data_IF_188588835750
#
_entry.id   IF_188588835750
#
_cell.length_a   1.000
_cell.length_b   1.000
_cell.length_c   1.000
_cell.angle_alpha   90.00
_cell.angle_beta   90.00
_cell.angle_gamma   90.00
#
_symmetry.space_group_name_H-M   'P 1'
#
loop_
_entity.id
_entity.type
_entity.pdbx_description
1 polymer ?
#
# COMPACT_ATOMS: atom_id res chain seq x y z
N UNK A 1 9.13 -8.30 -10.87
CA UNK A 1 9.62 -9.78 -9.70
C UNK A 1 11.08 -10.60 -10.34
N UNK A 2 11.95 -10.40 -9.81
CA UNK A 2 13.06 -11.33 -10.40
C UNK A 2 13.22 -12.63 -9.29
N UNK A 3 12.11 -13.69 -9.66
CA UNK A 3 12.23 -15.44 -8.67
C UNK A 3 13.05 -16.40 -9.62
N UNK A 4 14.22 -16.14 -8.40
CA UNK A 4 15.63 -16.89 -8.62
C UNK A 4 14.89 -18.47 -9.00
N UNK A 5 15.25 -19.37 -9.72
CA UNK A 5 14.65 -20.52 -10.38
C UNK A 5 13.85 -20.72 -11.32
N UNK A 6 12.69 -19.19 -11.51
CA UNK A 6 12.25 -19.41 -12.37
C UNK A 6 12.37 -18.86 -13.73
N UNK A 7 13.29 -19.98 -14.69
CA UNK A 7 13.45 -19.73 -16.11
C UNK A 7 12.25 -19.96 -16.85
N UNK A 8 12.32 -19.44 -18.19
CA UNK A 8 11.34 -19.73 -18.93
C UNK A 8 11.46 -21.28 -19.21
N UNK A 9 12.06 -22.13 -19.24
CA UNK A 9 11.88 -23.97 -19.17
C UNK A 9 11.63 -24.62 -18.29
N UNK A 10 11.33 -23.47 -17.10
CA UNK A 10 10.85 -23.66 -15.90
C UNK A 10 9.41 -23.85 -15.89
N UNK A 11 9.17 -22.64 -16.60
CA UNK A 11 7.63 -22.29 -16.67
C UNK A 11 6.62 -23.25 -17.09
N UNK A 12 7.28 -22.97 -18.71
CA UNK A 12 6.88 -24.21 -19.53
C UNK A 12 6.87 -25.45 -18.69
N UNK A 13 7.71 -25.92 -18.18
CA UNK A 13 7.08 -27.10 -17.16
C UNK A 13 6.14 -26.99 -16.13
N UNK A 14 6.24 -26.24 -15.57
CA UNK A 14 5.12 -25.75 -14.44
C UNK A 14 3.96 -25.58 -15.48
N UNK A 15 3.32 -25.15 -16.51
CA UNK A 15 2.25 -24.56 -17.41
C UNK A 15 1.48 -26.34 -17.93
N UNK A 16 3.09 -26.92 -18.90
CA UNK A 16 2.48 -28.14 -18.99
C UNK A 16 2.11 -29.03 -17.75
N UNK A 17 2.46 -29.09 -16.41
CA UNK A 17 2.50 -30.02 -15.48
C UNK A 17 0.58 -30.02 -15.34
N UNK A 18 0.42 -28.30 -15.29
CA UNK A 18 -0.97 -27.66 -15.14
C UNK A 18 -0.91 -27.07 -13.58
N UNK A 19 0.18 -26.83 -13.01
CA UNK A 19 1.07 -26.29 -11.96
C UNK A 19 0.23 -24.87 -11.82
N UNK A 20 0.64 -24.38 -12.79
CA UNK A 20 0.95 -23.25 -13.48
C UNK A 20 -0.55 -22.46 -14.33
N UNK A 21 -1.58 -21.69 -14.24
CA UNK A 21 -2.70 -21.44 -15.08
C UNK A 21 -2.65 -20.26 -14.81
N UNK A 22 -2.26 -19.40 -13.87
CA UNK A 22 -2.06 -17.79 -13.87
C UNK A 22 -0.96 -17.94 -12.79
N UNK A 23 -1.06 -16.31 -12.69
CA UNK A 23 0.14 -15.51 -11.91
C UNK A 23 0.10 -15.86 -10.15
N UNK A 24 -1.01 -16.35 -9.64
CA UNK A 24 -1.59 -16.39 -8.28
C UNK A 24 -1.11 -17.42 -8.08
N UNK A 25 -0.68 -18.68 -8.74
CA UNK A 25 -0.73 -20.43 -8.69
C UNK A 25 0.90 -20.65 -8.37
N UNK A 26 1.73 -19.28 -8.60
CA UNK A 26 3.04 -19.27 -7.77
C UNK A 26 2.95 -19.58 -6.75
N UNK A 27 1.84 -18.97 -6.15
CA UNK A 27 1.53 -18.68 -4.31
C UNK A 27 1.54 -20.21 -3.96
N UNK A 28 1.12 -21.25 -4.44
CA UNK A 28 0.51 -21.99 -4.64
C UNK A 28 1.40 -24.03 -4.97
N UNK A 29 2.59 -23.59 -5.54
CA UNK A 29 2.98 -24.59 -6.02
C UNK A 29 3.32 -25.44 -5.10
N UNK A 30 3.49 -25.16 -3.71
CA UNK A 30 3.80 -26.60 -2.68
C UNK A 30 2.36 -27.75 -3.30
N UNK A 31 1.26 -27.64 -3.65
CA UNK A 31 0.66 -28.11 -3.52
C UNK A 31 1.06 -29.21 -5.27
N UNK A 32 1.83 -28.75 -5.63
CA UNK A 32 2.79 -29.77 -6.63
C UNK A 32 3.91 -30.02 -6.53
N UNK A 33 4.04 -30.58 -4.94
CA UNK A 33 5.16 -30.71 -4.60
C UNK A 33 6.10 -31.93 -4.96
N UNK A 34 5.45 -33.20 -4.91
CA UNK A 34 6.01 -34.54 -5.92
C UNK A 34 6.37 -34.42 -7.10
N UNK A 35 5.48 -33.76 -7.59
CA UNK A 35 5.85 -33.72 -9.50
C UNK A 35 6.38 -33.11 -10.14
N UNK A 36 5.95 -31.68 -9.32
CA UNK A 36 7.76 -30.90 -9.52
C UNK A 36 8.87 -31.11 -9.07
N UNK A 37 9.25 -31.95 -8.29
CA UNK A 37 10.73 -32.26 -7.89
C UNK A 37 10.89 -33.93 -9.30
N UNK A 38 10.12 -34.07 -9.60
CA UNK A 38 9.80 -35.20 -10.25
C UNK A 38 10.11 -34.99 -11.82
N UNK A 39 10.16 -33.14 -11.96
CA UNK A 39 10.33 -33.15 -13.41
C UNK A 39 12.09 -32.97 -14.26
N UNK A 40 12.02 -33.52 -15.29
CA UNK A 40 13.63 -33.35 -15.83
C UNK A 40 14.33 -32.29 -15.71
N UNK A 41 15.48 -32.45 -14.91
CA UNK A 41 16.26 -31.00 -14.14
C UNK A 41 16.04 -30.58 -13.08
N UNK A 42 14.93 -30.85 -12.43
CA UNK A 42 14.18 -30.88 -11.31
C UNK A 42 14.61 -31.24 -10.16
N UNK A 43 15.06 -30.97 -8.75
CA UNK A 43 15.21 -31.98 -7.68
C UNK A 43 15.08 -31.27 -6.37
N UNK A 44 14.68 -32.34 -5.03
CA UNK A 44 14.47 -31.86 -3.83
C UNK A 44 15.17 -30.21 -3.45
N UNK A 45 16.17 -30.01 -4.05
CA UNK A 45 16.60 -28.73 -3.65
C UNK A 45 16.87 -27.40 -4.52
N UNK A 46 16.58 -27.67 -5.79
CA UNK A 46 15.66 -26.80 -6.83
C UNK A 46 14.56 -26.28 -6.44
N UNK A 47 13.37 -27.30 -5.75
CA UNK A 47 12.14 -27.09 -5.58
C UNK A 47 12.17 -26.19 -4.49
N UNK A 48 12.89 -26.64 -3.34
CA UNK A 48 12.92 -25.35 -2.19
C UNK A 48 13.91 -24.31 -2.17
N UNK A 49 14.68 -23.96 -3.31
CA UNK A 49 15.21 -22.07 -3.98
C UNK A 49 14.38 -21.93 -4.25
N UNK A 50 13.47 -22.66 -5.18
CA UNK A 50 11.92 -22.05 -5.75
C UNK A 50 11.47 -21.32 -4.89
N UNK A 51 11.07 -22.20 -3.93
CA UNK A 51 9.55 -21.69 -2.94
C UNK A 51 10.37 -20.42 -1.96
N UNK A 52 11.40 -20.58 -1.82
CA UNK A 52 12.03 -20.05 -0.96
C UNK A 52 11.99 -17.99 -1.23
N UNK A 53 12.44 -18.05 -3.31
CA UNK A 53 12.80 -17.61 -3.52
C UNK A 53 11.47 -16.35 -4.10
N UNK A 54 9.67 -17.33 -3.89
CA UNK A 54 8.68 -17.21 -4.18
C UNK A 54 8.46 -16.36 -2.96
N UNK A 55 8.71 -17.01 -1.72
CA UNK A 55 8.23 -16.36 -0.30
C UNK A 55 8.87 -15.16 -0.36
N UNK A 56 10.13 -14.99 -0.71
CA UNK A 56 10.94 -13.92 -0.21
C UNK A 56 10.09 -13.05 -1.54
N UNK A 57 10.23 -12.95 -2.54
CA UNK A 57 9.04 -12.21 -3.40
C UNK A 57 7.99 -11.50 -3.21
N UNK A 58 6.78 -12.23 -2.56
CA UNK A 58 5.72 -11.70 -1.56
C UNK A 58 5.66 -10.79 -1.08
N UNK A 59 6.55 -10.15 -0.45
CA UNK A 59 7.21 -8.96 0.58
C UNK A 59 7.34 -8.14 -1.05
N UNK A 60 6.31 -7.21 -1.20
CA UNK A 60 6.50 -5.99 -2.08
C UNK A 60 6.23 -4.49 -1.57
N UNK A 61 6.52 -3.82 -2.76
CA UNK A 61 6.33 -2.30 -2.56
C UNK A 61 4.92 -1.82 -2.98
N UNK A 62 4.26 -0.45 -2.44
CA UNK A 62 3.28 -0.34 -4.01
C UNK A 62 4.24 -0.01 -4.96
N UNK A 63 5.38 0.81 -5.37
CA UNK A 63 5.93 1.08 -6.31
C UNK A 63 6.48 -0.03 -7.12
N UNK A 64 6.55 -0.91 -6.47
CA UNK A 64 7.09 -2.20 -6.82
C UNK A 64 5.86 -3.27 -7.61
N UNK A 65 4.98 -3.17 -7.57
CA UNK A 65 3.25 -3.68 -7.78
C UNK A 65 3.02 -3.32 -8.88
N UNK A 66 3.05 -1.97 -8.46
CA UNK A 66 2.50 -1.02 -9.84
C UNK A 66 3.43 -1.05 -10.63
N UNK A 67 4.80 -0.96 -10.88
CA UNK A 67 5.75 -1.36 -12.16
C UNK A 67 5.56 -2.98 -12.25
N UNK A 68 5.55 -3.92 -11.78
CA UNK A 68 5.09 -5.02 -12.21
C UNK A 68 3.65 -5.54 -13.27
N UNK A 69 2.89 -4.48 -12.87
CA UNK A 69 1.56 -4.34 -13.62
C UNK A 69 2.19 -3.99 -15.18
N UNK A 70 3.03 -3.93 -15.32
CA UNK A 70 3.37 -3.32 -16.97
C UNK A 70 2.51 -1.96 -17.33
N UNK A 71 1.77 -1.15 -16.72
CA UNK A 71 0.76 -0.71 -17.39
C UNK A 71 2.18 0.78 -17.87
N UNK A 72 1.25 0.56 -19.45
CA UNK A 72 2.51 1.63 -20.31
C UNK A 72 2.88 3.18 -20.03
N UNK A 73 4.18 2.90 -20.32
CA UNK A 73 4.78 4.37 -19.68
C UNK A 73 4.95 4.63 -18.10
N UNK A 74 4.30 3.68 -16.99
CA UNK A 74 4.39 3.63 -15.45
C UNK A 74 5.81 3.14 -15.13
N UNK A 75 6.57 3.36 -15.38
CA UNK A 75 7.95 3.36 -14.61
C UNK A 75 8.06 3.47 -12.92
N UNK A 76 9.22 3.87 -12.36
CA UNK A 76 9.40 4.14 -11.19
C UNK A 76 9.10 5.17 -10.56
N UNK A 77 9.82 6.22 -11.49
CA UNK A 77 9.70 7.54 -11.43
C UNK A 77 7.93 8.07 -11.41
N UNK A 78 7.24 7.13 -11.94
CA UNK A 78 5.36 7.79 -12.36
C UNK A 78 5.39 6.59 -10.90
N UNK A 79 5.54 5.55 -11.00
CA UNK A 79 5.19 4.61 -9.13
C UNK A 79 5.12 5.67 -8.44
N UNK A 80 6.30 6.17 -8.19
CA UNK A 80 6.43 7.26 -6.97
C UNK A 80 5.86 8.18 -6.69
N UNK A 81 5.18 8.64 -7.67
CA UNK A 81 4.28 10.08 -8.00
C UNK A 81 3.01 9.52 -7.32
N UNK A 82 2.54 8.19 -7.81
CA UNK A 82 1.27 7.29 -7.01
C UNK A 82 1.47 7.35 -5.72
N UNK A 83 2.61 6.57 -5.66
CA UNK A 83 2.65 6.06 -4.34
C UNK A 83 2.94 7.50 -3.29
N UNK A 84 3.11 8.27 -3.65
CA UNK A 84 3.31 9.99 -3.01
C UNK A 84 1.63 10.06 -2.57
N UNK A 85 0.68 10.17 -3.56
CA UNK A 85 -0.49 10.93 -3.94
C UNK A 85 -1.46 9.89 -3.14
N UNK A 86 -1.51 8.35 -3.26
CA UNK A 86 -2.23 7.54 -2.97
C UNK A 86 -1.86 7.20 -1.44
N UNK A 87 -0.99 7.10 -1.18
CA UNK A 87 -0.26 6.87 0.16
C UNK A 87 0.03 5.69 0.69
N UNK A 88 0.67 4.76 -0.51
CA UNK A 88 0.76 3.28 -0.10
C UNK A 88 -0.86 2.81 -0.98
N UNK A 89 -1.71 3.64 -0.85
CA UNK A 89 -3.16 2.67 -1.19
C UNK A 89 -3.30 2.03 -2.45
N UNK A 90 -3.40 0.78 -2.52
CA UNK A 90 -3.46 0.23 -4.08
C UNK A 90 -5.07 0.63 -4.51
N UNK A 91 -5.96 0.66 -3.42
CA UNK A 91 -7.20 0.96 -3.35
C UNK A 91 -7.93 2.04 -3.78
N UNK A 92 -6.99 3.01 -3.45
CA UNK A 92 -7.48 4.20 -3.68
C UNK A 92 -7.03 4.46 -4.96
N UNK A 93 -5.50 4.24 -5.52
CA UNK A 93 -5.60 4.35 -6.81
C UNK A 93 -6.54 3.56 -7.83
N UNK A 94 -6.94 2.45 -7.59
CA UNK A 94 -8.10 1.34 -8.28
C UNK A 94 -9.21 2.41 -8.50
N UNK A 95 -9.54 2.72 -7.26
CA UNK A 95 -10.65 3.86 -7.40
C UNK A 95 -10.44 5.07 -8.00
N UNK A 96 -9.29 5.67 -8.22
CA UNK A 96 -9.38 6.70 -8.63
C UNK A 96 -9.00 6.60 -10.51
N UNK A 97 -8.41 5.74 -11.02
CA UNK A 97 -8.21 4.93 -12.30
C UNK A 97 -9.67 4.96 -13.11
N UNK A 98 -10.76 4.05 -12.22
CA UNK A 98 -11.75 3.93 -12.19
C UNK A 98 -13.14 4.83 -12.46
N UNK A 99 -13.16 5.68 -11.45
CA UNK A 99 -13.73 7.19 -11.05
C UNK A 99 -13.44 8.42 -12.00
N UNK A 100 -12.56 8.26 -13.30
CA UNK A 100 -11.69 9.15 -14.19
C UNK A 100 -11.23 10.31 -13.54
N UNK A 101 -10.11 10.03 -12.59
CA UNK A 101 -9.73 11.08 -11.54
C UNK A 101 -8.28 11.74 -13.13
N UNK A 102 -8.44 12.58 -12.84
CA UNK A 102 -7.02 13.47 -13.65
C UNK A 102 -5.48 13.51 -13.13
N UNK A 103 -5.10 12.37 -13.66
CA UNK A 103 -3.63 11.94 -13.11
C UNK A 103 -2.69 12.90 -13.17
N UNK A 104 -3.16 13.88 -14.82
CA UNK A 104 -2.15 14.64 -14.94
C UNK A 104 -1.78 15.73 -14.06
N UNK A 105 -2.55 16.40 -12.71
CA UNK A 105 -2.32 16.86 -11.68
C UNK A 105 -1.04 16.89 -11.07
N UNK A 106 -0.32 15.55 -10.88
CA UNK A 106 0.60 14.82 -10.20
C UNK A 106 2.31 15.37 -11.33
N UNK A 107 2.54 16.02 -10.66
CA UNK A 107 3.74 16.77 -11.78
C UNK A 107 4.72 14.72 -11.97
N UNK A 108 4.76 15.25 -13.21
CA UNK A 108 5.55 14.55 -14.59
C UNK A 108 4.87 13.61 -15.13
N UNK A 109 3.43 13.21 -14.49
CA UNK A 109 2.19 12.61 -14.94
C UNK A 109 1.77 13.26 -16.35
N UNK A 110 1.78 12.55 -17.83
CA UNK A 110 1.38 13.50 -18.73
C UNK A 110 -0.05 12.73 -19.46
N UNK A 111 -0.65 13.33 -20.31
CA UNK A 111 -1.96 13.25 -20.69
C UNK A 111 -2.04 11.59 -21.40
N UNK A 112 -1.24 11.08 -21.58
CA UNK A 112 -0.51 10.17 -22.65
C UNK A 112 -0.50 8.83 -20.77
N UNK A 113 -0.04 9.44 -19.94
CA UNK A 113 0.45 8.12 -18.65
C UNK A 113 -1.03 8.00 -18.05
N UNK A 114 -1.73 9.16 -18.14
CA UNK A 114 -3.31 9.09 -17.61
C UNK A 114 -4.30 8.31 -18.11
N UNK A 115 -4.02 8.45 -19.35
CA UNK A 115 -5.08 7.51 -20.46
C UNK A 115 -4.57 5.86 -20.05
N UNK A 116 -3.18 6.05 -20.20
CA UNK A 116 -2.83 4.70 -19.87
C UNK A 116 -2.73 3.80 -18.82
N UNK A 117 -3.41 4.57 -17.75
CA UNK A 117 -3.85 3.86 -16.21
C UNK A 117 -5.26 3.92 -16.89
N UNK A 118 -5.96 4.62 -17.05
CA UNK A 118 -7.67 4.18 -17.21
C UNK A 118 -7.67 3.47 -18.10
N UNK A 119 -6.91 3.22 -19.20
CA UNK A 119 -7.40 2.25 -20.13
C UNK A 119 -6.58 1.13 -19.80
N UNK A 120 -5.65 0.62 -18.98
CA UNK A 120 -5.12 -0.40 -18.12
C UNK A 120 -6.18 -0.70 -17.17
N UNK A 121 -6.75 -0.16 -16.16
CA UNK A 121 -7.75 -0.62 -15.15
C UNK A 121 -9.23 -0.75 -15.93
N UNK A 122 -9.95 -0.63 -16.91
CA UNK A 122 -10.91 -1.06 -17.35
C UNK A 122 -10.55 -1.76 -17.85
N UNK A 123 -9.57 -2.62 -18.54
CA UNK A 123 -9.84 -4.23 -18.96
C UNK A 123 -10.17 -4.81 -17.43
N UNK A 124 -10.37 -6.04 -17.83
CA UNK A 124 -11.41 -6.93 -16.62
C UNK A 124 -10.63 -7.94 -16.59
N UNK A 125 -9.94 -8.63 -17.61
CA UNK A 125 -8.38 -9.26 -17.05
C UNK A 125 -7.13 -8.49 -16.05
N UNK A 126 -7.07 -7.49 -16.27
CA UNK A 126 -6.25 -6.42 -15.73
C UNK A 126 -6.14 -6.30 -14.32
N UNK A 127 -7.77 -5.95 -13.92
CA UNK A 127 -8.39 -5.96 -12.70
C UNK A 127 -8.51 -7.15 -11.75
N UNK A 128 -9.18 -8.34 -12.43
CA UNK A 128 -8.51 -9.92 -12.41
C UNK A 128 -6.88 -9.97 -11.52
N UNK A 129 -6.03 -9.58 -12.51
CA UNK A 129 -4.92 -9.91 -12.11
C UNK A 129 -4.59 -8.97 -10.81
N UNK A 130 -4.89 -7.37 -10.54
CA UNK A 130 -4.68 -6.87 -10.01
C UNK A 130 -4.72 -7.10 -8.28
N UNK A 131 -6.52 -7.31 -8.51
CA UNK A 131 -7.33 -7.83 -7.06
C UNK A 131 -6.70 -9.23 -6.86
N UNK A 132 -6.51 -10.02 -7.59
CA UNK A 132 -5.80 -11.33 -7.46
C UNK A 132 -4.39 -10.99 -7.16
N UNK A 133 -3.53 -11.14 -7.05
CA UNK A 133 -2.32 -10.79 -6.65
C UNK A 133 -1.96 -10.15 -5.34
N UNK A 134 -2.64 -8.60 -4.82
CA UNK A 134 -2.70 -8.55 -4.31
C UNK A 134 -3.43 -9.11 -2.50
N UNK A 135 -3.89 -10.12 -3.04
CA UNK A 135 -4.22 -11.56 -1.79
C UNK A 135 -2.82 -12.39 -1.60
N UNK A 136 -2.42 -12.17 -2.68
CA UNK A 136 -0.90 -13.43 -2.39
C UNK A 136 0.09 -12.56 -2.26
N UNK A 137 0.09 -11.37 -2.30
CA UNK A 137 1.40 -10.79 -1.68
C UNK A 137 1.33 -9.59 -0.48
N UNK A 138 2.86 -9.35 0.09
CA UNK A 138 1.94 -8.62 1.57
C UNK A 138 3.16 -7.01 1.08
N UNK A 139 2.32 -6.03 1.74
CA UNK A 139 2.68 -5.05 1.36
C UNK A 139 3.28 -4.12 2.42
N UNK A 140 4.76 -3.58 2.01
CA UNK A 140 6.00 -2.83 3.25
C UNK A 140 5.30 -2.00 3.32
N UNK A 141 4.88 -1.40 4.25
CA UNK A 141 4.22 0.45 4.54
C UNK A 141 2.72 0.89 3.74
N UNK A 142 2.52 -0.04 3.24
CA UNK A 142 0.71 0.52 2.67
C UNK A 142 -0.31 0.29 3.95
N UNK A 143 -1.41 1.41 3.22
CA UNK A 143 -2.66 1.06 4.19
C UNK A 143 -3.28 -0.30 4.18
N UNK A 144 -2.83 -1.19 2.59
CA UNK A 144 -3.44 -2.26 2.54
C UNK A 144 -2.94 -3.27 3.27
N UNK A 145 -1.80 -3.50 4.24
CA UNK A 145 -1.87 -4.32 4.76
C UNK A 145 -1.98 -5.24 6.04
N UNK A 146 -3.84 -4.99 5.91
CA UNK A 146 -4.74 -5.28 6.77
C UNK A 146 -5.71 -6.25 5.99
N UNK A 147 -5.45 -6.65 4.84
CA UNK A 147 -6.76 -7.09 4.35
C UNK A 147 -6.58 -8.61 3.49
N UNK A 148 -5.13 -9.18 4.12
CA UNK A 148 -4.81 -10.69 3.98
C UNK A 148 -4.81 -11.50 4.94
N UNK A 149 -5.72 -11.95 5.53
CA UNK A 149 -5.92 -13.08 6.80
C UNK A 149 -6.96 -12.69 7.79
N UNK A 150 -8.38 -13.55 7.71
CA UNK A 150 -8.92 -13.57 8.62
C UNK A 150 -10.36 -13.16 8.37
N UNK A 151 -11.52 -14.07 7.50
CA UNK A 151 -12.73 -14.46 8.05
C UNK A 151 -12.76 -14.36 9.06
N UNK A 152 -13.26 -13.24 10.19
CA UNK A 152 -13.86 -14.05 11.25
C UNK A 152 -13.96 -12.76 12.46
N UNK A 153 -14.44 -11.71 12.53
CA UNK A 153 -14.88 -11.33 13.34
C UNK A 153 -15.71 -10.49 12.87
N UNK A 154 -17.69 -10.30 12.64
CA UNK A 154 -17.83 -8.94 13.35
C UNK A 154 -17.67 -8.32 13.98
N UNK A 155 -18.04 -6.32 14.05
CA UNK A 155 -18.14 -6.08 15.13
C UNK A 155 -16.46 -5.94 15.83
N UNK A 156 -15.68 -4.86 15.06
CA UNK A 156 -15.33 -3.46 15.68
C UNK A 156 -15.26 -2.20 14.49
N UNK A 157 -16.07 -1.73 14.90
CA UNK A 157 -16.28 -0.30 14.94
C UNK A 157 -15.53 0.22 15.33
N UNK A 158 -14.15 0.49 15.05
CA UNK A 158 -12.99 1.72 16.10
C UNK A 158 -13.92 3.15 15.38
N UNK A 159 -14.71 3.31 15.99
CA UNK A 159 -14.83 5.10 15.55
C UNK A 159 -13.70 5.85 15.96
N UNK A 160 -13.43 5.98 14.65
CA UNK A 160 -12.38 6.88 13.92
C UNK A 160 -12.49 8.09 14.05
N UNK A 161 -12.45 8.60 15.59
CA UNK A 161 -12.74 10.38 15.54
C UNK A 161 -11.89 11.29 14.59
N UNK A 162 -11.25 10.51 14.08
CA UNK A 162 -10.06 11.50 13.25
C UNK A 162 -10.03 11.32 11.45
N UNK A 163 -10.99 10.57 11.17
CA UNK A 163 -11.25 10.41 9.62
C UNK A 163 -11.95 11.85 9.14
N UNK A 164 -10.74 12.42 8.29
CA UNK A 164 -11.23 13.52 7.26
C UNK A 164 -11.24 14.70 8.45
N UNK A 165 -10.57 14.59 9.15
CA UNK A 165 -9.74 16.08 10.17
C UNK A 165 -8.73 16.51 9.72
N UNK A 166 -8.21 17.58 9.34
CA UNK A 166 -7.17 18.21 9.57
C UNK A 166 -6.52 18.53 10.62
N UNK A 167 -5.54 17.91 11.08
CA UNK A 167 -4.32 17.62 12.32
C UNK A 167 -2.90 17.97 12.12
N UNK A 168 -2.47 19.30 13.11
CA UNK A 168 -1.45 19.85 12.95
C UNK A 168 -0.87 18.99 14.66
N UNK A 169 0.59 19.07 13.91
CA UNK A 169 1.28 18.55 15.32
C UNK A 169 2.70 19.41 15.88
N UNK A 170 2.70 20.03 16.93
CA UNK A 170 3.73 21.15 16.69
C UNK A 170 4.74 20.73 18.10
N UNK A 171 5.26 21.31 18.45
CA UNK A 171 6.48 21.06 19.76
C UNK A 171 7.04 19.28 19.69
N UNK A 172 8.41 19.05 20.58
CA UNK A 172 8.81 18.08 20.94
C UNK A 172 7.64 16.88 21.17
N UNK A 173 7.55 16.06 20.35
CA UNK A 173 6.76 14.61 20.89
C UNK A 173 7.86 13.54 22.12
N UNK A 174 7.72 13.09 21.89
CA UNK A 174 7.91 11.72 23.33
C UNK A 174 8.00 10.55 22.37
N UNK A 175 6.89 10.08 21.92
CA UNK A 175 6.83 8.47 21.37
C UNK A 175 6.88 9.06 19.86
N UNK A 176 6.69 9.89 19.17
CA UNK A 176 6.89 10.09 17.59
C UNK A 176 7.70 10.90 17.49
N UNK A 177 8.45 10.78 15.94
CA UNK A 177 9.71 11.98 15.32
C UNK A 177 8.56 12.71 14.57
N UNK A 178 9.06 13.83 13.87
CA UNK A 178 7.47 14.22 12.83
C UNK A 178 7.11 13.73 11.67
N UNK A 179 7.97 12.83 11.24
CA UNK A 179 7.39 11.80 10.43
C UNK A 179 6.33 10.42 10.69
N UNK A 180 6.92 10.26 11.81
CA UNK A 180 6.21 9.50 12.30
C UNK A 180 4.81 9.87 12.98
N UNK A 181 4.57 11.02 13.12
CA UNK A 181 3.13 11.65 13.61
C UNK A 181 2.33 11.86 12.78
N UNK A 182 2.76 12.77 11.89
CA UNK A 182 2.61 12.74 9.83
C UNK A 182 2.11 11.04 9.79
N UNK A 183 2.63 10.19 9.68
CA UNK A 183 2.67 8.98 8.81
C UNK A 183 1.29 8.70 9.71
N UNK A 184 1.38 8.58 11.09
CA UNK A 184 0.01 7.85 11.64
C UNK A 184 -1.17 8.42 12.05
N UNK A 185 -1.04 10.12 11.74
CA UNK A 185 -2.23 11.03 11.19
C UNK A 185 -3.04 10.61 9.90
N UNK A 186 -2.03 10.07 8.76
CA UNK A 186 -2.67 9.38 7.87
C UNK A 186 -2.83 8.23 7.94
N UNK A 187 -2.24 7.40 8.83
CA UNK A 187 -2.99 6.12 8.98
C UNK A 187 -4.63 6.22 9.47
N UNK A 188 -4.93 7.18 10.04
CA UNK A 188 -6.26 7.67 10.70
C UNK A 188 -6.93 8.31 9.17
N UNK A 189 -6.76 8.02 8.50
CA UNK A 189 -7.72 8.64 7.00
C UNK A 189 -8.04 10.31 7.57
N UNK A 190 -6.76 10.97 8.31
CA UNK A 190 -6.65 12.53 8.68
C UNK A 190 -5.34 13.20 7.80
N UNK A 191 -5.87 14.31 7.18
CA UNK A 191 -4.35 14.81 6.37
C UNK A 191 -3.49 15.24 7.77
N UNK A 192 -2.36 15.58 7.36
CA UNK A 192 -1.55 16.61 7.94
C UNK A 192 -1.19 17.83 7.52
N UNK A 193 -1.50 18.69 8.52
CA UNK A 193 -1.42 20.30 8.48
C UNK A 193 -0.06 20.64 9.20
N UNK A 194 0.88 21.59 8.34
CA UNK A 194 1.78 22.10 8.35
C UNK A 194 1.79 23.75 9.24
N UNK A 195 0.61 23.76 8.84
CA UNK A 195 0.51 25.43 9.78
C UNK A 195 -0.95 25.44 10.55
N UNK A 196 -1.50 26.18 11.62
CA UNK A 196 -2.70 26.02 12.18
C UNK A 196 -3.74 27.14 11.45
N UNK A 197 -5.13 26.56 10.82
CA UNK A 197 -6.08 27.73 10.03
C UNK A 197 -7.05 27.17 10.40
N UNK A 198 -8.16 28.12 10.28
CA UNK A 198 -9.65 27.70 10.35
C UNK A 198 -10.33 26.67 9.84
N UNK A 199 -9.15 25.41 9.45
CA UNK A 199 -9.66 24.22 8.48
C UNK A 199 -8.94 23.01 9.51
N UNK A 200 -8.17 23.72 10.65
CA UNK A 200 -7.38 22.63 12.02
C UNK A 200 -8.43 22.54 12.27
N UNK A 201 -8.61 20.93 12.65
CA UNK A 201 -9.29 20.45 13.17
C UNK A 201 -8.88 19.96 15.14
N UNK A 202 -8.03 19.61 14.70
CA UNK A 202 -6.99 19.23 16.15
C UNK A 202 -5.63 19.72 15.88
N UNK A 203 -4.82 20.49 17.01
CA UNK A 203 -3.22 20.63 17.13
C UNK A 203 -2.99 19.45 18.39
N UNK A 204 -2.58 18.41 18.09
CA UNK A 204 -1.50 17.83 18.94
C UNK A 204 -0.03 18.34 19.21
N UNK A 205 0.12 18.58 20.55
CA UNK A 205 1.49 19.27 20.84
C UNK A 205 2.19 18.71 21.83
N UNK A 206 3.63 18.49 21.90
CA UNK A 206 4.41 18.52 22.75
C UNK A 206 5.35 19.37 23.69
N UNK A 207 6.59 19.08 23.89
CA UNK A 207 7.29 20.15 24.73
C UNK A 207 7.32 21.07 23.70
N UNK A 208 7.73 23.01 24.53
CA UNK A 208 8.07 23.20 23.36
C UNK A 208 7.00 23.97 22.51
N UNK A 209 5.76 23.62 22.66
CA UNK A 209 5.19 24.13 21.30
C UNK A 209 4.73 25.45 20.90
N UNK A 210 5.67 26.39 21.04
CA UNK A 210 5.69 27.70 20.55
C UNK A 210 4.15 28.63 20.09
N UNK A 211 4.65 29.23 19.11
CA UNK A 211 3.22 30.11 18.70
C UNK A 211 2.20 29.31 18.04
N UNK A 212 2.21 28.34 17.84
CA UNK A 212 1.46 27.10 17.26
C UNK A 212 -0.10 27.13 17.83
N UNK A 213 0.71 26.56 19.13
CA UNK A 213 -0.15 26.49 19.94
C UNK A 213 -1.38 27.83 20.71
N UNK A 214 -0.80 29.27 20.88
CA UNK A 214 -1.96 30.20 21.13
C UNK A 214 -2.85 30.26 19.90
N UNK A 215 -2.09 30.32 18.11
CA UNK A 215 -2.89 30.47 17.16
C UNK A 215 -3.55 29.32 17.10
N UNK A 216 -3.48 28.03 17.58
CA UNK A 216 -4.68 27.09 17.83
C UNK A 216 -5.85 27.80 19.04
N UNK A 217 -5.48 27.91 20.13
CA UNK A 217 -6.42 28.83 21.01
C UNK A 217 -6.89 30.30 20.56
N UNK A 218 -6.36 31.03 19.64
CA UNK A 218 -7.06 32.16 18.82
C UNK A 218 -8.34 31.81 18.18
N UNK A 219 -8.35 30.46 17.31
CA UNK A 219 -8.94 29.92 16.34
C UNK A 219 -9.83 28.94 16.88
N UNK A 220 -10.11 29.07 18.04
CA UNK A 220 -10.77 28.19 18.66
C UNK A 220 -10.87 25.97 18.05
N UNK A 221 -9.31 25.91 17.83
CA UNK A 221 -9.12 24.38 17.05
C UNK A 221 -9.03 23.50 18.58
N UNK A 222 -9.45 22.19 18.82
CA UNK A 222 -8.96 21.55 19.71
C UNK A 222 -7.57 20.40 19.59
N UNK A 223 -7.42 21.08 21.16
CA UNK A 223 -5.99 20.77 21.68
C UNK A 223 -6.00 19.81 22.45
N UNK A 224 -5.04 18.95 21.71
CA UNK A 224 -4.47 17.40 22.28
C UNK A 224 -3.44 17.69 22.99
N UNK A 225 -2.51 16.40 24.24
CA UNK A 225 -1.55 16.62 24.52
C UNK A 225 -1.53 15.23 23.58
N UNK A 226 0.18 14.83 23.53
CA UNK A 226 0.12 13.65 22.51
C UNK A 226 -0.14 12.46 23.36
N UNK A 227 -0.51 12.11 24.73
CA UNK A 227 -1.22 11.38 25.61
C UNK A 227 -2.56 11.43 25.37
N UNK A 228 -3.37 12.45 25.18
CA UNK A 228 -4.56 12.30 24.92
C UNK A 228 -4.70 11.70 23.85
N UNK A 229 -4.21 12.29 23.05
CA UNK A 229 -4.42 11.93 21.39
C UNK A 229 -4.25 10.03 21.60
N UNK A 230 -2.92 9.80 22.03
CA UNK A 230 -2.90 8.32 21.99
C UNK A 230 -4.36 7.68 22.67
N UNK A 231 -4.51 7.96 24.20
CA UNK A 231 -5.81 7.40 24.57
C UNK A 231 -7.04 6.99 23.73
N UNK A 232 -7.02 8.49 22.59
CA UNK A 232 -8.53 8.23 21.71
C UNK A 232 -8.05 7.43 20.74
N UNK A 233 -6.74 6.89 20.22
CA UNK A 233 -6.52 6.09 19.40
C UNK A 233 -6.54 4.33 19.97
N UNK A 234 -6.74 4.52 21.17
CA UNK A 234 -7.13 3.22 21.57
C UNK A 234 -8.45 3.04 22.78
N UNK A 235 -8.94 3.74 22.39
CA UNK A 235 -10.88 3.62 22.82
C UNK A 235 -11.62 3.16 21.52
#
# INVERSE_FOLDING_TARGET
>A
MNIRGLSEATLDQLVQLGALKSHQDLSHLDRYRDEIIALEGFGEKSYENLIASINENRNTTFVRFVVAMDIPLIGRTAGRKLDGHFHGSLRELELAALDRFDFTCLEGIGDIMSSNIHEWFRNSDHLLLWRGLQKELHFENGLDAQTSGEENNMNKTTNNTFAGCTIVATGKLKNFTRDGINAKIISLSATPGSSVTKKTDYLIFGEKAGSKLAKAEQLGVKILTEQEFMEMLSA
#
